data_IF_750579226088
#
_entry.id   IF_750579226088
#
_cell.length_a   1.000
_cell.length_b   1.000
_cell.length_c   1.000
_cell.angle_alpha   90.00
_cell.angle_beta   90.00
_cell.angle_gamma   90.00
#
_symmetry.space_group_name_H-M   'P 1'
#
loop_
_entity.id
_entity.type
_entity.pdbx_description
1 polymer ?
#
# COMPACT_ATOMS: atom_id res chain seq x y z
N UNK A 1 0.36 -3.91 18.45
CA UNK A 1 0.78 -3.12 17.13
C UNK A 1 -0.35 -2.94 16.44
N UNK A 2 -1.08 -1.80 16.43
CA UNK A 2 -2.20 -1.79 15.94
C UNK A 2 -2.70 -0.99 14.76
N UNK A 3 -2.63 -2.34 13.73
CA UNK A 3 -2.86 -2.07 12.10
C UNK A 3 -3.85 -1.64 11.77
N UNK A 4 -5.19 -1.89 11.93
CA UNK A 4 -6.24 -1.66 12.48
C UNK A 4 -6.76 -0.28 12.24
N UNK A 5 -6.19 0.76 13.33
CA UNK A 5 -6.26 1.90 13.12
C UNK A 5 -5.06 2.73 12.37
N UNK A 6 -3.69 2.00 12.24
CA UNK A 6 -3.08 2.33 10.82
C UNK A 6 -3.59 2.15 9.36
N UNK A 7 -4.47 1.52 9.25
CA UNK A 7 -5.14 1.48 8.03
C UNK A 7 -6.05 2.36 8.33
N UNK A 8 -7.24 2.88 9.15
CA UNK A 8 -7.86 3.47 9.05
C UNK A 8 -7.12 4.83 8.51
N UNK A 9 -6.26 5.44 9.58
CA UNK A 9 -5.96 6.65 9.26
C UNK A 9 -5.20 6.71 7.77
N UNK A 10 -4.94 5.59 7.42
CA UNK A 10 -4.75 5.56 6.00
C UNK A 10 -5.99 6.15 4.77
N UNK A 11 -6.69 5.11 4.60
CA UNK A 11 -8.30 5.59 4.38
C UNK A 11 -8.42 6.66 4.71
N UNK A 12 -8.39 6.82 6.03
CA UNK A 12 -9.36 8.51 5.99
C UNK A 12 -8.54 9.52 5.52
N UNK A 13 -7.25 9.34 4.44
CA UNK A 13 -6.21 10.28 3.91
C UNK A 13 -7.01 10.70 2.47
N UNK A 14 -7.71 10.08 2.50
CA UNK A 14 -7.98 10.74 0.44
C UNK A 14 -9.26 9.81 0.13
N UNK A 15 -10.17 9.94 -0.52
CA UNK A 15 -11.13 8.98 -0.84
C UNK A 15 -10.80 8.39 -2.27
N UNK A 16 -9.69 9.11 -2.75
CA UNK A 16 -9.07 8.01 -4.09
C UNK A 16 -8.66 6.44 -3.82
N UNK A 17 -8.14 6.34 -2.26
CA UNK A 17 -7.52 5.11 -1.91
C UNK A 17 -8.77 3.94 -1.88
N UNK A 18 -8.83 2.76 -2.57
CA UNK A 18 -9.48 1.88 -3.02
C UNK A 18 -9.66 1.17 -1.64
N UNK A 19 -8.43 0.28 -1.21
CA UNK A 19 -8.26 -0.70 0.00
C UNK A 19 -6.69 -0.16 0.26
N UNK A 20 -6.39 -0.85 1.75
CA UNK A 20 -5.10 -0.93 1.92
C UNK A 20 -5.19 -2.43 3.19
N UNK A 21 -4.14 -2.82 3.35
CA UNK A 21 -3.83 -4.20 3.99
C UNK A 21 -2.28 -4.30 4.22
N UNK A 22 -2.30 -5.15 5.51
CA UNK A 22 -0.93 -5.39 5.68
C UNK A 22 -0.41 -6.47 5.57
N UNK A 23 0.50 -7.10 5.25
CA UNK A 23 1.10 -7.83 4.97
C UNK A 23 2.37 -8.40 5.72
N UNK A 24 2.70 -9.66 6.28
CA UNK A 24 4.14 -9.96 6.58
C UNK A 24 5.09 -10.10 5.52
N UNK A 25 6.17 -10.41 5.36
CA UNK A 25 7.44 -10.11 4.57
C UNK A 25 7.33 -10.83 3.18
N UNK A 26 6.69 -12.35 3.69
CA UNK A 26 6.14 -13.50 2.63
C UNK A 26 4.64 -13.06 1.87
N UNK A 27 4.16 -11.96 2.16
CA UNK A 27 2.91 -11.50 1.39
C UNK A 27 2.03 -12.73 1.84
N UNK A 28 1.45 -12.75 2.96
CA UNK A 28 0.65 -13.17 3.65
C UNK A 28 -0.58 -11.93 4.51
N UNK A 29 -1.52 -12.14 4.00
CA UNK A 29 -2.44 -11.03 4.26
C UNK A 29 -2.88 -11.06 6.24
N UNK A 30 -2.65 -9.90 6.40
CA UNK A 30 -2.91 -10.33 7.91
C UNK A 30 -3.94 -9.16 8.43
N UNK A 31 -4.31 -7.70 8.06
CA UNK A 31 -5.14 -7.12 8.01
C UNK A 31 -5.86 -6.61 6.67
N UNK A 32 -6.97 -6.10 6.64
CA UNK A 32 -7.55 -5.46 5.13
C UNK A 32 -8.35 -4.36 5.29
N UNK A 33 -8.60 -3.12 4.74
CA UNK A 33 -9.52 -2.07 4.82
C UNK A 33 -10.11 -2.14 3.42
N UNK A 34 -10.84 -2.22 3.46
CA UNK A 34 -11.34 -2.26 1.98
C UNK A 34 -12.68 -0.45 1.96
N UNK A 35 -12.99 0.30 1.13
CA UNK A 35 -13.81 1.27 1.30
C UNK A 35 -15.14 0.33 0.19
N UNK A 36 -16.46 0.60 0.77
CA UNK A 36 -17.27 0.29 0.62
C UNK A 36 -17.75 0.86 -0.65
N UNK A 37 -18.11 -0.18 -1.56
CA UNK A 37 -18.62 0.52 -3.07
C UNK A 37 -17.28 0.25 -4.13
N UNK A 38 -16.84 -0.10 -3.94
CA UNK A 38 -15.62 -0.04 -4.89
C UNK A 38 -15.60 -1.72 -5.10
N UNK A 39 -15.26 -1.61 -6.61
CA UNK A 39 -15.64 -2.84 -7.45
C UNK A 39 -13.58 -3.26 -7.58
N UNK A 40 -14.21 -4.84 -6.96
CA UNK A 40 -12.90 -5.26 -6.71
C UNK A 40 -12.56 -5.66 -8.37
N UNK A 41 -11.21 -5.28 -8.97
CA UNK A 41 -10.88 -6.26 -10.26
C UNK A 41 -10.27 -7.79 -10.65
N UNK A 42 -9.63 -8.09 -9.13
CA UNK A 42 -9.23 -9.25 -9.19
C UNK A 42 -9.62 -10.76 -8.00
N UNK A 43 -9.88 -11.47 -8.55
CA UNK A 43 -10.25 -12.82 -7.41
C UNK A 43 -9.32 -12.68 -6.57
N UNK A 44 -10.03 -13.52 -5.26
CA UNK A 44 -9.11 -13.09 -3.87
C UNK A 44 -7.90 -14.28 -4.30
N UNK A 45 -7.87 -14.98 -5.02
CA UNK A 45 -6.28 -15.87 -5.62
C UNK A 45 -5.30 -15.20 -6.24
N UNK A 46 -5.61 -14.31 -7.02
CA UNK A 46 -5.02 -12.97 -7.94
C UNK A 46 -4.56 -12.41 -6.84
N UNK A 47 -5.47 -11.96 -6.32
CA UNK A 47 -4.94 -10.82 -5.20
C UNK A 47 -3.66 -11.16 -4.08
N UNK A 48 -4.18 -12.62 -3.65
CA UNK A 48 -2.63 -13.44 -3.04
C UNK A 48 -1.73 -13.52 -3.67
N UNK A 49 -1.69 -13.86 -4.60
CA UNK A 49 -0.78 -14.24 -6.06
C UNK A 49 0.06 -12.92 -6.27
N UNK A 50 -0.24 -12.07 -6.25
CA UNK A 50 0.17 -10.55 -6.73
C UNK A 50 0.75 -10.21 -5.58
N UNK A 51 0.03 -10.41 -4.49
CA UNK A 51 1.04 -9.54 -3.28
C UNK A 51 2.20 -10.81 -3.01
N UNK A 52 2.19 -11.80 -2.86
CA UNK A 52 3.39 -12.69 -2.75
C UNK A 52 4.52 -12.79 -3.81
N UNK A 53 4.45 -11.59 -4.96
CA UNK A 53 5.16 -11.50 -5.95
C UNK A 53 6.00 -10.20 -5.65
N UNK A 54 4.82 -9.43 -5.61
CA UNK A 54 5.28 -8.10 -4.48
C UNK A 54 6.31 -8.27 -3.53
N UNK A 55 5.98 -8.69 -2.45
CA UNK A 55 6.79 -9.24 -0.97
C UNK A 55 7.88 -9.75 -1.93
N UNK A 56 8.35 -10.68 -2.56
CA UNK A 56 9.26 -10.96 -3.08
C UNK A 56 10.59 -9.99 -3.75
N UNK A 57 9.53 -9.23 -4.71
CA UNK A 57 10.22 -8.22 -4.90
C UNK A 57 10.80 -7.30 -4.04
N UNK A 58 10.02 -6.49 -3.59
CA UNK A 58 10.73 -6.13 -2.01
C UNK A 58 11.72 -6.48 -1.24
N UNK A 59 11.97 -8.34 -0.80
CA UNK A 59 13.10 -8.39 -0.69
C UNK A 59 14.52 -8.28 -1.77
N UNK A 60 14.28 -8.55 -2.74
CA UNK A 60 14.85 -8.72 -3.64
C UNK A 60 15.95 -7.28 -3.56
N UNK A 61 15.24 -5.98 -3.48
CA UNK A 61 15.34 -4.97 -3.25
C UNK A 61 16.08 -4.48 -2.21
N UNK A 62 16.00 -5.19 -1.17
CA UNK A 62 16.64 -5.51 0.37
C UNK A 62 17.78 -5.08 0.07
N UNK A 63 18.19 -6.29 -0.74
CA UNK A 63 19.58 -6.63 -0.73
C UNK A 63 20.70 -5.62 -1.42
N UNK A 64 19.92 -4.40 -1.96
CA UNK A 64 20.35 -3.39 -2.13
C UNK A 64 20.76 -2.02 -1.01
N UNK A 65 19.87 -2.08 0.10
CA UNK A 65 19.93 -1.34 1.09
C UNK A 65 21.23 -0.85 1.56
N UNK A 66 22.45 -1.65 1.52
CA UNK A 66 23.94 -1.40 2.25
C UNK A 66 24.79 -0.45 1.23
N UNK A 67 24.31 0.03 -0.10
CA UNK A 67 24.98 0.35 -1.00
C UNK A 67 23.97 1.75 -1.59
N UNK A 68 22.55 1.48 -1.38
CA UNK A 68 21.62 2.71 -1.94
C UNK A 68 20.67 3.30 -0.70
N UNK A 69 21.10 2.84 0.59
CA UNK A 69 20.08 2.95 1.53
C UNK A 69 18.60 1.78 1.46
N UNK A 70 17.72 2.13 2.41
CA UNK A 70 16.38 1.59 2.30
C UNK A 70 15.56 1.66 1.42
N UNK A 71 14.55 1.14 1.37
CA UNK A 71 13.94 1.04 -0.11
C UNK A 71 12.74 2.26 0.70
N UNK A 72 12.29 2.65 0.22
CA UNK A 72 11.03 4.35 0.83
C UNK A 72 9.19 3.70 0.50
N UNK A 73 9.61 3.33 -0.56
CA UNK A 73 8.53 2.80 -1.35
C UNK A 73 8.72 2.23 -2.24
N UNK A 74 7.56 1.81 -3.27
CA UNK A 74 7.43 1.08 -4.54
C UNK A 74 5.85 0.94 -5.19
N UNK A 75 6.22 1.78 -6.77
CA UNK A 75 4.67 1.92 -6.71
C UNK A 75 4.70 1.04 -8.56
N UNK A 76 3.34 0.45 -8.53
CA UNK A 76 2.80 -0.26 -9.73
C UNK A 76 1.65 -0.11 -10.69
N UNK A 77 1.91 1.01 -11.41
CA UNK A 77 0.64 1.79 -12.19
C UNK A 77 0.14 0.99 -13.54
N UNK A 78 -1.36 0.66 -12.78
CA UNK A 78 -2.03 0.22 -14.29
C UNK A 78 -3.22 0.73 -14.49
N UNK A 79 -3.76 1.06 -15.69
CA UNK A 79 -4.44 1.69 -16.52
C UNK A 79 -5.83 2.16 -15.39
N UNK A 80 -6.34 0.70 -15.03
CA UNK A 80 -7.48 1.00 -13.38
C UNK A 80 -7.29 1.33 -12.12
N UNK A 81 -6.07 0.66 -11.82
CA UNK A 81 -5.81 1.03 -10.66
C UNK A 81 -3.69 1.18 -10.21
N UNK A 82 -3.29 2.04 -9.55
CA UNK A 82 -2.04 1.82 -8.67
C UNK A 82 -1.63 1.45 -7.50
N UNK A 83 -0.61 -0.02 -7.55
CA UNK A 83 -1.10 -0.13 -6.33
C UNK A 83 0.48 -0.09 -5.79
N UNK A 84 0.79 0.52 -4.26
CA UNK A 84 1.77 0.87 -3.66
C UNK A 84 2.11 0.52 -2.64
N UNK A 85 3.65 -0.13 -2.78
CA UNK A 85 4.38 -1.16 -1.39
C UNK A 85 4.83 0.36 -0.57
N UNK A 86 4.86 -0.31 0.54
CA UNK A 86 5.49 0.47 1.60
C UNK A 86 6.31 -0.39 2.91
N UNK A 87 7.56 -0.11 3.26
CA UNK A 87 8.09 -1.27 4.41
C UNK A 87 7.23 -0.67 5.85
N UNK A 88 7.15 -1.53 6.38
CA UNK A 88 6.61 -1.39 8.00
C UNK A 88 7.28 -1.98 9.32
N UNK A 89 8.54 -1.11 9.77
CA UNK A 89 9.46 -2.25 9.97
C UNK A 89 9.90 -2.98 9.38
N UNK A 90 10.56 -4.23 9.90
CA UNK A 90 11.37 -5.28 9.20
C UNK A 90 10.41 -6.46 8.62
N UNK A 91 9.13 -6.48 9.56
CA UNK A 91 8.63 -7.85 9.34
C UNK A 91 7.15 -7.73 8.60
N UNK A 92 7.15 -6.48 8.05
CA UNK A 92 5.57 -6.01 7.47
C UNK A 92 5.97 -5.31 6.23
N UNK A 93 4.83 -5.30 5.33
CA UNK A 93 4.45 -4.28 4.47
C UNK A 93 3.02 -3.70 4.40
N UNK A 94 3.08 -2.63 4.11
CA UNK A 94 1.88 -2.43 3.43
C UNK A 94 1.55 -1.78 2.26
N UNK A 95 0.49 -2.32 1.50
CA UNK A 95 -0.07 -2.07 0.01
C UNK A 95 -1.08 -0.94 0.15
N UNK A 96 -1.29 -0.25 -0.71
CA UNK A 96 -2.65 0.94 -0.59
C UNK A 96 -2.27 0.81 -2.19
N UNK A 97 -4.06 0.79 -2.72
CA UNK A 97 -4.40 0.34 -3.62
C UNK A 97 -5.22 1.88 -4.33
N UNK A 98 -5.11 2.46 -5.16
CA UNK A 98 -5.86 3.48 -5.44
C UNK A 98 -6.51 3.47 -6.86
N UNK A 99 -7.43 4.70 -7.37
CA UNK A 99 -8.12 4.20 -8.59
C UNK A 99 -6.65 5.23 -9.51
N UNK A 100 -6.73 4.97 -10.50
CA UNK A 100 -5.98 6.19 -11.82
C UNK A 100 -6.69 6.92 -11.91
N UNK A 101 -6.18 7.84 -12.88
CA UNK A 101 -6.94 9.20 -13.20
C UNK A 101 -8.15 8.80 -14.29
N UNK A 102 -8.05 7.43 -14.80
CA UNK A 102 -9.02 7.07 -15.89
C UNK A 102 -10.49 6.84 -14.79
N UNK A 103 -10.05 6.19 -13.85
CA UNK A 103 -11.19 6.15 -13.24
C UNK A 103 -11.88 6.51 -12.03
N UNK A 104 -10.76 7.71 -11.79
CA UNK A 104 -11.25 8.29 -10.45
C UNK A 104 -12.40 9.38 -10.71
N UNK A 105 -13.37 9.34 -10.28
CA UNK A 105 -14.98 9.99 -10.39
C UNK A 105 -14.80 11.27 -9.43
N UNK A 106 -14.07 11.53 -8.38
CA UNK A 106 -13.60 12.61 -7.29
C UNK A 106 -12.80 13.41 -7.96
N UNK A 107 -13.14 14.83 -8.59
CA UNK A 107 -12.08 15.81 -8.87
C UNK A 107 -11.44 16.11 -7.53
N UNK A 108 -11.25 15.81 -6.46
CA UNK A 108 -10.74 16.75 -5.03
C UNK A 108 -9.94 15.38 -4.38
N UNK A 109 -10.31 14.08 -4.82
CA UNK A 109 -9.29 12.92 -4.18
C UNK A 109 -7.87 13.35 -5.11
N UNK A 110 -6.64 13.00 -4.13
CA UNK A 110 -5.57 12.72 -4.72
C UNK A 110 -5.30 11.93 -5.56
N UNK A 111 -3.95 12.33 -6.41
CA UNK A 111 -3.12 11.15 -7.30
C UNK A 111 -2.43 10.84 -6.46
N UNK A 112 -1.51 9.56 -7.62
CA UNK A 112 -0.26 8.96 -7.04
C UNK A 112 0.58 9.66 -6.19
N UNK A 113 0.90 11.13 -6.51
CA UNK A 113 1.94 11.55 -5.84
C UNK A 113 1.40 12.47 -3.97
N UNK A 114 0.20 12.64 -4.27
CA UNK A 114 -0.15 13.16 -2.81
C UNK A 114 -0.76 12.07 -2.05
N UNK A 115 -0.87 10.52 -2.45
CA UNK A 115 -1.27 10.05 -1.60
C UNK A 115 0.02 9.09 -1.31
N UNK A 116 0.83 8.57 -1.60
CA UNK A 116 2.28 8.63 -1.61
C UNK A 116 3.23 9.47 -0.25
N UNK A 117 3.00 11.23 -0.70
CA UNK A 117 2.83 11.88 0.71
C UNK A 117 2.23 11.88 1.71
N UNK A 118 0.91 11.31 1.70
CA UNK A 118 0.00 11.51 2.99
C UNK A 118 0.20 9.98 3.22
N UNK A 119 0.68 9.13 3.18
CA UNK A 119 1.35 7.69 3.51
C UNK A 119 2.45 8.01 3.98
N UNK A 120 3.85 8.38 3.56
CA UNK A 120 4.68 8.36 4.38
C UNK A 120 4.68 9.28 5.81
N UNK A 121 3.59 11.07 5.31
CA UNK A 121 3.68 11.27 6.38
C UNK A 121 2.71 10.81 7.47
N UNK A 122 2.22 9.89 7.63
CA UNK A 122 1.28 8.78 8.74
C UNK A 122 2.55 7.94 9.26
N UNK A 123 3.10 7.38 8.00
CA UNK A 123 4.32 6.00 8.60
C UNK A 123 5.20 6.72 9.48
N UNK A 124 5.74 7.81 9.49
CA UNK A 124 7.00 8.66 9.72
C UNK A 124 6.27 9.17 11.77
N UNK A 125 4.93 9.15 11.67
CA UNK A 125 4.57 9.80 13.25
C UNK A 125 3.76 8.57 13.88
N UNK A 126 4.12 6.97 13.16
CA UNK A 126 3.34 6.56 13.71
C UNK A 126 4.52 5.26 14.56
N UNK A 127 3.84 5.10 16.18
CA UNK A 127 5.19 4.34 16.75
C UNK A 127 5.48 2.84 16.37
N UNK A 128 4.23 2.37 15.29
CA UNK A 128 4.35 1.06 15.02
C UNK A 128 5.75 0.83 14.06
N UNK A 129 6.13 1.76 13.26
CA UNK A 129 6.92 1.99 12.35
C UNK A 129 8.77 2.07 13.26
N UNK A 130 8.48 2.14 14.26
CA UNK A 130 9.90 2.57 14.92
C UNK A 130 10.79 1.16 15.44
#
# INVERSE_FOLDING_TARGET
MDFKNLLKRIMDSDNNIRHSLVTDIEGNILVVSHRDGVTNYLSSEETESSLKRAASAWKGRKELSSKIGNGLYAVAAFEKITRMTFPLGNDNLIFVSLGSDAVRTDPNAGGQKQIIEHVLNILSKDPTKA
#
